data_IF_433246157438
#
_entry.id   IF_433246157438
#
_cell.length_a   1.000
_cell.length_b   1.000
_cell.length_c   1.000
_cell.angle_alpha   90.00
_cell.angle_beta   90.00
_cell.angle_gamma   90.00
#
_symmetry.space_group_name_H-M   'P 1'
#
loop_
_entity.id
_entity.type
_entity.pdbx_description
1 polymer ?
#
# COMPACT_ATOMS: atom_id res chain seq x y z
N UNK A 1 1.75 -9.06 -11.86
CA UNK A 1 2.01 -8.14 -12.78
C UNK A 1 3.21 -7.12 -12.56
N UNK A 2 3.40 -7.49 -10.76
CA UNK A 2 4.99 -6.76 -10.32
C UNK A 2 5.80 -7.79 -10.18
N UNK A 3 6.12 -8.91 -10.46
CA UNK A 3 7.14 -9.56 -9.91
C UNK A 3 8.54 -9.51 -11.07
N UNK A 4 8.19 -9.22 -11.94
CA UNK A 4 9.45 -8.89 -12.96
C UNK A 4 9.99 -7.61 -12.94
N UNK A 5 9.44 -6.56 -11.33
CA UNK A 5 10.05 -4.82 -11.58
C UNK A 5 10.48 -5.35 -10.13
N UNK A 6 10.82 -6.45 -9.72
CA UNK A 6 11.61 -6.31 -8.19
C UNK A 6 12.67 -6.13 -8.60
N UNK A 7 13.53 -5.30 -7.41
CA UNK A 7 14.58 -4.88 -7.10
C UNK A 7 14.98 -5.46 -5.90
N UNK A 8 16.00 -6.67 -5.91
CA UNK A 8 16.41 -7.46 -5.02
C UNK A 8 15.63 -8.17 -4.13
N UNK A 9 15.45 -8.60 -2.89
CA UNK A 9 14.74 -9.93 -2.69
C UNK A 9 13.39 -10.34 -2.00
N UNK A 10 12.99 -8.52 -1.58
CA UNK A 10 11.54 -8.12 -1.17
C UNK A 10 10.73 -7.38 -2.14
N UNK A 11 9.88 -7.26 -1.64
CA UNK A 11 8.73 -6.26 -2.02
C UNK A 11 7.77 -5.69 -0.96
N UNK A 12 8.07 -4.36 -1.33
CA UNK A 12 7.14 -3.15 -0.11
C UNK A 12 5.83 -3.16 -0.63
N UNK A 13 4.60 -3.38 0.23
CA UNK A 13 3.67 -3.03 -0.02
C UNK A 13 2.84 -1.71 0.87
N UNK A 14 2.46 -0.31 0.58
CA UNK A 14 2.41 0.76 1.34
C UNK A 14 0.72 0.59 1.21
N UNK A 15 0.11 0.06 2.50
CA UNK A 15 -1.35 0.18 2.26
C UNK A 15 -1.74 1.34 3.46
N UNK A 16 -3.30 1.58 3.09
CA UNK A 16 -3.84 2.68 3.99
C UNK A 16 -4.58 1.58 4.94
N UNK A 17 -4.49 2.27 6.10
CA UNK A 17 -4.92 1.88 7.05
C UNK A 17 -6.34 1.58 7.79
N UNK A 18 -6.81 1.56 6.20
CA UNK A 18 -8.19 0.46 6.18
C UNK A 18 -8.41 -0.94 6.74
N UNK A 19 -9.48 -1.24 7.57
CA UNK A 19 -9.47 -2.11 8.31
C UNK A 19 -9.58 -3.78 7.38
N UNK A 20 -10.04 -3.59 6.06
CA UNK A 20 -10.00 -4.46 5.21
C UNK A 20 -9.10 -4.73 5.14
N UNK A 21 -7.92 -4.40 5.28
CA UNK A 21 -6.33 -4.82 5.04
C UNK A 21 -6.00 -5.83 6.37
N UNK A 22 -6.50 -6.13 7.51
CA UNK A 22 -5.93 -6.61 8.88
C UNK A 22 -6.73 -8.02 8.87
N UNK A 23 -7.18 -8.78 7.75
CA UNK A 23 -7.61 -10.23 7.56
C UNK A 23 -5.94 -10.74 7.44
N UNK A 24 -6.10 -12.69 8.21
CA UNK A 24 -4.72 -13.11 8.30
C UNK A 24 -4.29 -13.59 7.10
N UNK A 25 -5.53 -13.88 6.30
CA UNK A 25 -5.48 -14.47 5.21
C UNK A 25 -4.67 -13.41 4.13
N UNK A 26 -4.47 -12.51 4.19
CA UNK A 26 -3.58 -11.25 3.16
C UNK A 26 -2.24 -11.41 3.56
N UNK A 27 -2.12 -11.33 5.39
CA UNK A 27 -0.95 -11.20 5.80
C UNK A 27 -0.14 -12.39 5.40
N UNK A 28 -0.84 -13.90 5.50
CA UNK A 28 0.02 -15.13 5.02
C UNK A 28 0.04 -15.32 3.73
N UNK A 29 -0.85 -14.67 2.48
CA UNK A 29 -0.59 -14.24 0.99
C UNK A 29 0.77 -13.12 1.30
N UNK A 30 0.82 -12.00 1.89
CA UNK A 30 1.54 -11.28 1.83
C UNK A 30 3.66 -12.01 1.96
N UNK A 31 3.49 -12.91 3.40
CA UNK A 31 4.20 -13.60 3.54
C UNK A 31 4.52 -14.65 2.77
N UNK A 32 4.08 -15.31 2.18
CA UNK A 32 4.18 -16.39 1.33
C UNK A 32 5.27 -15.72 -0.13
N UNK A 33 4.90 -14.80 -0.55
CA UNK A 33 5.28 -13.80 -1.67
C UNK A 33 6.24 -13.02 -1.42
N UNK A 34 6.97 -13.41 -0.51
CA UNK A 34 8.13 -11.94 0.08
C UNK A 34 7.82 -10.47 0.18
N UNK A 35 6.34 -10.35 0.47
CA UNK A 35 6.07 -9.03 0.74
C UNK A 35 5.72 -8.22 2.03
N UNK A 36 6.62 -7.36 2.21
CA UNK A 36 6.68 -6.58 3.52
C UNK A 36 5.38 -5.67 3.35
N UNK A 37 4.59 -5.74 4.48
CA UNK A 37 3.53 -4.87 4.35
C UNK A 37 3.89 -3.07 5.65
N UNK A 38 3.61 -2.36 4.83
CA UNK A 38 3.75 -1.32 5.99
C UNK A 38 2.36 -0.12 5.87
N UNK A 39 1.53 -0.16 6.96
CA UNK A 39 0.50 0.01 7.05
C UNK A 39 0.71 1.81 7.97
N UNK A 40 0.03 2.56 7.09
CA UNK A 40 -0.04 3.67 7.41
C UNK A 40 -0.88 4.42 8.32
N UNK A 41 -0.66 5.59 9.70
CA UNK A 41 -1.23 5.52 10.49
C UNK A 41 -2.46 5.93 10.19
N UNK A 42 -3.57 5.63 10.81
CA UNK A 42 -4.91 6.34 11.01
C UNK A 42 -5.09 7.41 10.83
N UNK A 43 -6.40 8.11 10.05
CA UNK A 43 -6.29 9.20 9.44
C UNK A 43 -5.14 10.29 8.98
N UNK A 44 -4.03 9.09 8.62
CA UNK A 44 -3.15 10.23 7.71
C UNK A 44 -3.20 10.08 5.99
N UNK A 45 -4.67 9.81 5.35
CA UNK A 45 -4.63 9.17 4.46
C UNK A 45 -4.73 10.83 3.45
N UNK A 46 -5.03 11.97 4.08
CA UNK A 46 -4.91 13.10 3.96
C UNK A 46 -3.90 13.91 3.45
N UNK A 47 -2.95 13.47 4.60
CA UNK A 47 -1.74 13.92 4.30
C UNK A 47 -0.58 13.37 4.04
N UNK A 48 -0.55 12.28 3.92
CA UNK A 48 0.95 11.19 3.34
C UNK A 48 0.41 10.16 2.65
N UNK A 49 -0.94 10.40 1.81
CA UNK A 49 -1.32 9.31 0.63
C UNK A 49 -0.75 9.94 -0.40
N UNK A 50 0.50 9.55 -1.66
CA UNK A 50 0.65 9.94 -2.65
C UNK A 50 -0.32 9.58 -3.65
N UNK A 51 -1.50 8.76 -3.55
CA UNK A 51 -2.43 8.55 -4.26
C UNK A 51 -3.12 10.28 -4.04
N UNK A 52 -3.72 10.42 -2.72
CA UNK A 52 -4.01 11.79 -2.69
C UNK A 52 -3.99 13.24 -2.61
N UNK A 53 -2.35 13.07 -2.46
CA UNK A 53 -1.57 14.57 -3.01
C UNK A 53 -1.60 14.32 -4.81
N UNK A 54 -0.69 13.40 -5.15
CA UNK A 54 -0.08 13.22 -6.38
C UNK A 54 -1.91 12.74 -7.73
N UNK A 55 -1.94 11.83 -7.69
CA UNK A 55 -2.63 11.29 -8.39
C UNK A 55 -4.09 11.81 -8.51
N UNK A 56 -4.53 12.07 -7.19
CA UNK A 56 -5.92 12.21 -7.39
C UNK A 56 -6.56 13.76 -6.99
N UNK A 57 -5.06 14.59 -6.56
CA UNK A 57 -5.08 15.82 -6.03
C UNK A 57 -5.80 16.47 -7.81
N UNK A 58 -4.85 16.55 -8.75
CA UNK A 58 -5.92 17.29 -10.40
C UNK A 58 -6.70 16.86 -10.68
N UNK A 59 -7.43 15.56 -10.17
CA UNK A 59 -8.71 14.93 -10.28
C UNK A 59 -9.70 15.94 -9.65
N UNK A 60 -9.14 16.34 -8.54
CA UNK A 60 -10.54 17.06 -7.52
C UNK A 60 -10.88 18.55 -8.27
N UNK A 61 -9.68 18.97 -9.11
CA UNK A 61 -9.55 20.24 -9.41
C UNK A 61 -10.61 20.72 -10.67
N UNK A 62 -10.61 19.22 -11.36
CA UNK A 62 -11.38 19.23 -12.70
C UNK A 62 -12.76 19.35 -12.75
#
# INVERSE_FOLDING_TARGET
HTKDRTVGVRRLLVINGHESHNSLEFQQLCKEKNIITLYMPSHSSHLLQPLNVGCFGPLKQA
#
